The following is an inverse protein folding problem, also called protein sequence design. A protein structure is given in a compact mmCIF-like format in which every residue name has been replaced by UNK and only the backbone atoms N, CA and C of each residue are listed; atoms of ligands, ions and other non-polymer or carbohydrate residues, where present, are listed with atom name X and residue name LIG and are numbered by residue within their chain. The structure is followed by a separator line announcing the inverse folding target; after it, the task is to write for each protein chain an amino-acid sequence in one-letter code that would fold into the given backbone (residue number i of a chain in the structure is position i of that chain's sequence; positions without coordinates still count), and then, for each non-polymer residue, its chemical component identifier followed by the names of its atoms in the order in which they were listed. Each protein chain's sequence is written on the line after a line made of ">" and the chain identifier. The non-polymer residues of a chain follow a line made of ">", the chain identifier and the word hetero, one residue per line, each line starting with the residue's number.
data_IF_326869613164
#
_entry.id   IF_326869613164
#
_cell.length_a   1.000
_cell.length_b   1.000
_cell.length_c   1.000
_cell.angle_alpha   90.00
_cell.angle_beta   90.00
_cell.angle_gamma   90.00
#
_symmetry.space_group_name_H-M   'P 1'
#
loop_
_entity.id
_entity.type
_entity.pdbx_description
1 polymer ?
#
# COMPACT_ATOMS: atom_id res chain seq x y z
N UNK A 1 39.43 -11.76 13.24
CA UNK A 1 38.50 -13.41 13.40
C UNK A 1 37.75 -13.45 11.85
N UNK A 2 37.97 -14.41 10.97
CA UNK A 2 37.07 -15.19 10.22
C UNK A 2 36.35 -15.60 10.45
N UNK A 3 34.58 -15.37 9.27
CA UNK A 3 33.60 -15.93 9.69
C UNK A 3 33.32 -17.00 8.85
N UNK A 4 32.84 -18.52 8.92
CA UNK A 4 32.82 -19.44 8.19
C UNK A 4 31.67 -20.09 8.21
N UNK A 5 30.64 -20.36 6.80
CA UNK A 5 29.88 -20.58 6.91
C UNK A 5 29.83 -22.32 6.84
N UNK A 6 29.25 -23.48 7.71
CA UNK A 6 29.46 -24.58 8.07
C UNK A 6 27.95 -25.52 7.58
N UNK A 7 28.38 -26.72 7.13
CA UNK A 7 27.42 -27.76 7.35
C UNK A 7 28.45 -28.60 7.72
N UNK A 8 27.94 -29.36 8.82
CA UNK A 8 28.24 -30.50 9.86
C UNK A 8 26.84 -31.99 9.94
N UNK A 9 27.45 -33.15 10.31
CA UNK A 9 26.36 -33.76 10.18
C UNK A 9 27.03 -34.44 11.99
N UNK A 10 25.78 -34.49 12.29
CA UNK A 10 25.75 -34.81 13.86
C UNK A 10 26.25 -36.39 13.91
N UNK A 11 26.19 -37.05 14.93
CA UNK A 11 26.55 -38.28 15.07
C UNK A 11 25.40 -39.25 14.74
N UNK A 12 24.45 -39.03 14.40
CA UNK A 12 22.73 -39.55 14.36
C UNK A 12 22.96 -39.50 12.55
N UNK A 13 23.75 -38.36 11.93
CA UNK A 13 23.42 -38.48 10.67
C UNK A 13 22.83 -37.32 10.65
N UNK A 14 22.34 -35.93 11.20
CA UNK A 14 21.73 -34.96 10.90
C UNK A 14 22.19 -34.18 10.74
N UNK A 15 22.18 -33.38 9.03
CA UNK A 15 22.63 -32.28 8.80
C UNK A 15 22.77 -30.86 9.66
N UNK A 16 23.58 -30.34 10.13
CA UNK A 16 22.94 -28.83 10.53
C UNK A 16 23.89 -28.18 9.75
N UNK A 17 23.75 -27.17 9.55
CA UNK A 17 24.35 -25.84 9.35
C UNK A 17 24.60 -24.50 10.10
N UNK A 18 25.18 -23.43 9.87
CA UNK A 18 25.69 -22.54 11.02
C UNK A 18 26.76 -21.72 10.59
N UNK A 19 26.95 -20.98 11.26
CA UNK A 19 28.35 -19.80 11.20
C UNK A 19 29.26 -19.91 12.40
N UNK A 20 30.48 -19.93 11.91
CA UNK A 20 31.52 -19.91 13.16
C UNK A 20 33.18 -19.15 13.03
N UNK A 21 32.69 -18.32 13.79
CA UNK A 21 33.97 -17.41 13.66
C UNK A 21 35.44 -18.38 13.82
N UNK A 22 36.73 -18.17 13.36
CA UNK A 22 37.57 -18.98 13.60
C UNK A 22 38.80 -17.88 12.77
N UNK A 23 39.84 -18.27 13.38
CA UNK A 23 41.00 -17.05 12.62
C UNK A 23 41.69 -18.01 11.52
N UNK A 24 41.54 -19.43 11.12
CA UNK A 24 41.67 -20.05 9.97
C UNK A 24 40.50 -20.82 9.48
N UNK A 25 40.39 -21.31 8.51
CA UNK A 25 39.96 -22.73 8.46
C UNK A 25 39.76 -24.35 8.74
N UNK A 26 41.12 -24.09 9.37
CA UNK A 26 41.54 -25.15 10.08
C UNK A 26 40.97 -25.41 11.83
N UNK A 27 41.23 -23.96 12.05
CA UNK A 27 40.86 -23.78 13.40
C UNK A 27 38.87 -23.67 13.25
N UNK A 28 38.20 -23.83 12.49
CA UNK A 28 36.66 -23.85 12.30
C UNK A 28 37.01 -24.98 11.95
N UNK A 29 37.20 -26.23 11.67
CA UNK A 29 36.89 -27.68 11.74
C UNK A 29 37.24 -28.24 12.82
N UNK A 30 38.54 -27.95 13.26
CA UNK A 30 38.75 -28.40 15.09
C UNK A 30 37.86 -27.64 15.64
N UNK A 31 37.35 -26.62 15.54
CA UNK A 31 35.83 -25.77 16.67
C UNK A 31 34.78 -26.91 16.08
N UNK A 32 34.57 -27.27 15.26
CA UNK A 32 33.61 -28.19 14.68
C UNK A 32 33.49 -29.62 15.48
N UNK A 33 34.86 -30.14 15.49
CA UNK A 33 35.31 -31.58 15.66
C UNK A 33 34.79 -31.39 16.99
N UNK A 34 35.49 -30.50 18.21
CA UNK A 34 35.50 -30.07 19.60
C UNK A 34 33.73 -30.47 19.92
N UNK A 35 32.66 -30.14 18.93
CA UNK A 35 31.29 -30.07 19.36
C UNK A 35 30.74 -31.24 18.87
N UNK A 36 31.91 -32.61 18.66
CA UNK A 36 30.89 -33.40 18.34
C UNK A 36 30.40 -33.54 16.62
N UNK A 37 30.35 -32.92 16.13
CA UNK A 37 30.04 -32.35 14.45
C UNK A 37 31.45 -32.83 13.40
N UNK A 38 30.29 -33.78 12.37
CA UNK A 38 31.21 -34.25 11.28
C UNK A 38 31.08 -33.22 10.01
N UNK A 39 32.49 -31.81 9.76
CA UNK A 39 32.18 -31.10 8.86
C UNK A 39 32.16 -31.74 7.73
N UNK A 40 31.02 -31.28 6.88
CA UNK A 40 30.87 -31.58 5.60
C UNK A 40 31.24 -30.45 4.51
N UNK A 41 31.24 -29.32 5.00
CA UNK A 41 31.31 -28.30 4.22
C UNK A 41 31.73 -26.91 4.56
N UNK A 42 33.54 -26.07 4.73
CA UNK A 42 33.65 -24.98 4.99
C UNK A 42 33.90 -23.89 4.68
N UNK A 43 32.95 -23.11 4.37
CA UNK A 43 33.36 -21.56 3.62
C UNK A 43 33.67 -20.84 4.01
N UNK A 44 34.83 -19.91 3.93
CA UNK A 44 34.90 -18.96 3.99
C UNK A 44 34.12 -17.80 3.57
N UNK A 45 33.32 -17.19 4.81
CA UNK A 45 31.99 -15.99 4.31
C UNK A 45 32.40 -14.86 4.14
N UNK A 46 32.85 -14.57 2.77
CA UNK A 46 33.97 -13.80 2.08
C UNK A 46 32.67 -12.05 1.88
N UNK A 47 31.96 -12.44 1.85
CA UNK A 47 30.99 -11.39 2.54
C UNK A 47 30.22 -11.26 3.57
N UNK A 48 31.24 -10.14 4.83
CA UNK A 48 30.78 -9.65 6.09
C UNK A 48 29.44 -9.06 6.21
N UNK A 49 28.71 -8.44 5.02
CA UNK A 49 27.16 -7.98 4.74
C UNK A 49 25.82 -9.32 4.32
N UNK A 50 26.40 -9.79 4.23
CA UNK A 50 25.76 -11.86 3.29
C UNK A 50 24.70 -12.43 4.84
N UNK A 51 24.64 -12.23 6.06
CA UNK A 51 24.04 -12.73 7.67
C UNK A 51 22.54 -12.95 6.88
N UNK A 52 21.84 -11.71 5.69
CA UNK A 52 20.51 -11.53 5.23
C UNK A 52 20.60 -11.66 3.56
N UNK A 53 21.21 -13.02 3.14
CA UNK A 53 20.36 -13.37 1.95
C UNK A 53 18.97 -12.81 1.76
N UNK A 54 18.68 -11.63 1.32
CA UNK A 54 17.30 -11.18 1.39
C UNK A 54 16.78 -11.90 0.12
N UNK A 55 16.34 -13.53 0.24
CA UNK A 55 15.89 -13.95 -0.92
C UNK A 55 14.64 -13.03 -1.18
N UNK A 56 14.55 -13.34 -3.23
CA UNK A 56 13.98 -12.52 -3.70
C UNK A 56 12.47 -12.56 -3.34
N UNK A 57 12.22 -13.38 -1.91
CA UNK A 57 11.27 -13.52 -1.61
C UNK A 57 11.07 -13.72 -0.11
N UNK A 58 12.01 -12.93 0.79
CA UNK A 58 11.81 -12.41 1.87
C UNK A 58 10.74 -11.67 2.18
N UNK A 59 9.90 -11.39 3.23
CA UNK A 59 8.80 -10.54 3.37
C UNK A 59 9.20 -9.03 3.78
N UNK A 60 8.40 -8.82 2.80
CA UNK A 60 8.99 -7.42 3.40
C UNK A 60 8.11 -6.60 4.65
N UNK A 61 7.76 -5.64 5.17
CA UNK A 61 7.59 -5.41 6.71
C UNK A 61 6.59 -4.47 5.88
N UNK A 62 4.93 -5.24 6.74
CA UNK A 62 4.24 -4.17 6.45
C UNK A 62 4.00 -2.68 6.65
N UNK A 63 2.84 -2.24 6.62
CA UNK A 63 2.94 -0.70 6.67
C UNK A 63 2.56 -1.14 8.24
N UNK A 64 1.56 -2.13 8.79
CA UNK A 64 1.77 -2.35 10.30
C UNK A 64 2.74 -2.58 10.81
N UNK A 65 3.46 -3.62 10.78
CA UNK A 65 4.76 -3.71 11.12
C UNK A 65 5.23 -3.05 11.39
N UNK A 66 5.61 -2.25 10.27
CA UNK A 66 6.40 -0.76 10.72
C UNK A 66 6.14 0.17 11.66
N UNK A 67 4.23 0.56 11.89
CA UNK A 67 3.36 1.52 12.39
C UNK A 67 3.91 0.92 13.72
N UNK A 68 3.69 -0.51 14.26
CA UNK A 68 3.63 -1.29 15.86
C UNK A 68 5.61 -1.25 15.94
N UNK A 69 6.52 -1.38 15.37
CA UNK A 69 7.84 -0.76 15.56
C UNK A 69 8.12 0.24 15.43
N UNK A 70 7.89 1.23 14.95
CA UNK A 70 7.98 2.53 15.46
C UNK A 70 7.51 3.37 16.88
N UNK A 71 6.44 2.52 17.20
CA UNK A 71 5.17 3.16 18.33
C UNK A 71 6.46 2.39 19.19
N UNK A 72 6.85 1.66 19.23
CA UNK A 72 7.41 0.41 20.11
C UNK A 72 8.74 1.34 20.57
N UNK A 73 9.42 1.54 19.42
CA UNK A 73 10.49 2.67 19.70
C UNK A 73 10.60 3.98 20.19
N UNK A 74 9.39 4.41 19.60
CA UNK A 74 9.22 5.96 19.76
C UNK A 74 8.26 5.93 21.62
N UNK A 75 7.90 4.89 22.04
CA UNK A 75 7.59 5.16 23.54
C UNK A 75 8.57 4.22 24.70
N UNK A 76 9.43 3.74 23.95
CA UNK A 76 10.82 3.26 24.66
C UNK A 76 11.55 4.67 24.70
N UNK A 77 12.32 5.21 23.73
CA UNK A 77 13.25 5.96 23.64
C UNK A 77 12.12 7.55 24.58
N UNK A 78 10.84 7.85 24.26
CA UNK A 78 10.33 8.90 24.96
C UNK A 78 10.28 8.36 26.61
N UNK A 79 10.52 7.40 27.01
CA UNK A 79 10.94 6.92 28.29
C UNK A 79 11.89 6.99 28.59
N UNK A 80 13.27 7.71 27.78
CA UNK A 80 14.59 7.80 27.67
C UNK A 80 15.15 6.89 27.71
N UNK A 81 14.92 5.64 27.60
CA UNK A 81 15.98 4.03 26.82
C UNK A 81 16.78 4.40 25.98
N UNK A 82 18.13 3.95 26.23
CA UNK A 82 19.28 4.20 25.27
C UNK A 82 18.57 3.24 23.75
N UNK A 83 19.07 4.01 22.78
CA UNK A 83 18.83 3.25 20.96
C UNK A 83 19.01 1.92 21.29
N UNK A 84 20.29 1.25 21.66
CA UNK A 84 20.80 0.60 21.97
C UNK A 84 19.67 -0.72 22.45
N UNK A 85 19.10 -0.60 23.93
CA UNK A 85 18.36 -0.85 24.78
C UNK A 85 16.89 -0.90 23.96
N UNK A 86 16.24 0.01 23.36
CA UNK A 86 15.09 0.42 22.54
C UNK A 86 15.29 -0.28 21.85
N UNK A 87 16.28 -0.75 20.62
CA UNK A 87 16.08 -2.01 19.64
C UNK A 87 15.55 -2.88 19.80
N UNK A 88 17.32 -3.54 21.46
CA UNK A 88 16.53 -4.51 21.86
C UNK A 88 15.30 -5.30 22.48
N UNK A 89 14.61 -4.64 23.53
CA UNK A 89 13.47 -4.82 23.84
C UNK A 89 12.39 -5.36 22.66
N UNK A 90 12.74 -3.87 21.38
CA UNK A 90 11.48 -4.56 20.69
C UNK A 90 11.79 -5.39 19.49
N UNK A 91 12.84 -6.00 19.22
CA UNK A 91 13.09 -7.33 18.89
C UNK A 91 12.65 -8.23 19.81
N UNK A 92 12.69 -8.28 20.93
CA UNK A 92 11.75 -9.44 21.89
C UNK A 92 10.72 -9.49 22.00
N UNK A 93 10.51 -8.18 21.47
CA UNK A 93 8.38 -7.81 21.58
C UNK A 93 8.15 -8.70 20.43
N UNK A 94 8.75 -8.76 19.85
CA UNK A 94 8.36 -8.75 18.12
C UNK A 94 7.94 -10.35 17.87
N UNK A 95 6.52 -10.67 17.60
CA UNK A 95 5.91 -11.92 17.50
C UNK A 95 6.34 -12.24 15.95
N UNK A 96 6.72 -11.55 15.21
CA UNK A 96 6.75 -11.91 14.04
C UNK A 96 8.30 -12.22 13.52
N UNK A 97 8.50 -13.22 13.26
CA UNK A 97 10.28 -13.63 13.08
C UNK A 97 11.05 -12.79 11.83
N UNK A 98 9.97 -11.89 11.15
CA UNK A 98 10.65 -11.30 9.61
C UNK A 98 10.62 -10.27 10.60
N UNK A 99 10.20 -9.49 11.02
CA UNK A 99 10.65 -7.82 12.39
C UNK A 99 11.45 -8.52 12.98
N UNK A 100 11.24 -9.35 13.66
CA UNK A 100 12.66 -9.47 14.77
C UNK A 100 13.89 -9.68 13.89
N UNK A 101 14.02 -10.46 12.69
CA UNK A 101 15.33 -10.56 11.99
C UNK A 101 15.66 -9.21 11.18
N UNK A 102 14.72 -7.74 10.87
CA UNK A 102 14.77 -7.10 10.37
C UNK A 102 15.17 -6.03 11.47
N UNK A 103 14.68 -6.04 12.38
CA UNK A 103 15.70 -4.97 13.46
C UNK A 103 16.50 -5.94 14.12
N UNK A 104 17.18 -7.02 13.94
CA UNK A 104 17.86 -7.75 14.81
C UNK A 104 19.27 -7.11 13.74
N UNK A 105 18.98 -7.07 12.85
CA UNK A 105 20.07 -6.49 11.72
C UNK A 105 19.84 -4.76 11.98
N UNK A 106 19.11 -4.04 11.99
CA UNK A 106 19.62 -2.74 12.27
C UNK A 106 20.27 -2.42 13.63
N UNK A 107 19.83 -3.37 14.72
CA UNK A 107 20.62 -3.31 16.27
C UNK A 107 21.70 -3.80 16.19
N UNK A 108 22.29 -4.72 15.20
CA UNK A 108 23.78 -4.93 14.60
C UNK A 108 24.49 -3.96 14.49
N UNK A 109 24.11 -3.03 13.29
CA UNK A 109 24.72 -1.99 12.42
C UNK A 109 24.77 -0.78 13.56
N UNK A 110 23.71 -0.52 14.15
CA UNK A 110 24.00 0.39 15.16
C UNK A 110 25.13 0.20 16.50
N UNK A 111 24.84 -1.54 16.70
CA UNK A 111 25.78 -1.65 17.55
C UNK A 111 27.55 -1.81 17.08
N UNK A 112 27.83 -1.55 15.62
CA UNK A 112 28.71 -2.00 15.33
C UNK A 112 29.48 -0.36 15.10
N UNK A 113 28.51 1.02 15.62
CA UNK A 113 28.79 2.12 15.44
C UNK A 113 28.53 3.05 14.39
N UNK A 114 27.12 2.46 13.65
CA UNK A 114 26.52 3.17 12.64
C UNK A 114 25.73 3.64 13.06
N UNK A 115 25.04 5.03 12.39
CA UNK A 115 23.91 5.63 12.71
C UNK A 115 22.83 5.24 12.40
N UNK A 116 21.41 5.19 13.01
CA UNK A 116 20.44 5.08 13.24
C UNK A 116 20.10 4.77 11.64
N UNK A 117 20.13 5.93 10.85
CA UNK A 117 19.32 6.92 9.38
C UNK A 117 20.38 5.36 8.77
N UNK A 118 21.80 5.65 8.46
CA UNK A 118 22.27 4.95 7.83
C UNK A 118 22.30 3.19 7.80
N UNK A 119 21.93 2.58 9.29
CA UNK A 119 21.42 0.95 9.20
C UNK A 119 19.69 1.06 8.60
N UNK A 120 19.28 2.00 8.30
CA UNK A 120 17.94 2.28 7.77
C UNK A 120 17.99 2.33 6.25
N UNK A 121 19.05 2.94 6.00
CA UNK A 121 19.42 3.46 4.58
C UNK A 121 19.99 2.08 4.14
N UNK A 122 20.55 1.00 4.62
CA UNK A 122 20.76 -0.27 4.06
C UNK A 122 19.96 -0.99 3.55
N UNK A 123 18.55 -0.62 4.06
CA UNK A 123 17.14 -1.43 3.39
C UNK A 123 15.83 -0.77 3.34
N UNK A 124 16.31 -0.27 2.30
CA UNK A 124 15.52 0.38 1.52
C UNK A 124 13.64 0.16 1.23
N UNK A 125 13.76 -1.38 1.07
CA UNK A 125 12.56 -1.63 1.20
C UNK A 125 11.28 -1.94 2.02
N UNK A 126 12.16 -1.78 3.68
CA UNK A 126 11.20 -1.89 4.52
C UNK A 126 11.20 -0.72 5.41
N UNK A 127 12.24 0.03 5.23
CA UNK A 127 12.08 1.57 5.66
C UNK A 127 12.10 2.88 4.28
N UNK A 128 10.88 3.65 4.34
CA UNK A 128 10.75 4.50 3.22
C UNK A 128 11.69 5.31 2.94
N UNK A 129 11.98 6.56 2.58
CA UNK A 129 12.69 7.48 2.02
C UNK A 129 12.41 8.50 3.43
N UNK A 130 11.23 9.05 3.82
CA UNK A 130 10.90 9.94 4.53
C UNK A 130 10.97 9.50 5.92
N UNK A 131 10.75 7.85 5.90
CA UNK A 131 11.32 7.20 7.50
C UNK A 131 12.88 7.56 8.08
N UNK A 132 13.37 7.56 6.52
CA UNK A 132 14.94 7.82 7.22
C UNK A 132 15.61 9.00 7.39
N UNK A 133 14.62 10.03 6.72
CA UNK A 133 15.12 11.37 6.42
C UNK A 133 14.88 12.36 7.85
N UNK A 134 13.78 11.42 8.51
CA UNK A 134 13.03 11.82 9.48
C UNK A 134 13.94 11.50 10.74
N UNK A 135 14.56 10.06 10.40
CA UNK A 135 15.37 9.53 11.99
C UNK A 135 16.73 10.55 11.47
N UNK A 136 17.40 10.72 10.61
CA UNK A 136 18.39 11.62 10.26
C UNK A 136 18.58 13.01 11.36
N UNK A 137 17.19 13.43 10.41
CA UNK A 137 17.15 15.04 10.79
C UNK A 137 17.13 14.88 13.04
N UNK A 138 16.50 13.20 13.18
CA UNK A 138 16.18 13.37 14.78
C UNK A 138 17.79 12.85 15.66
N UNK A 139 18.68 12.24 14.73
CA UNK A 139 20.14 11.63 14.70
C UNK A 139 20.97 13.18 15.09
N UNK A 140 20.41 14.39 14.11
CA UNK A 140 21.17 15.54 13.89
C UNK A 140 20.90 16.28 15.32
N UNK A 141 19.33 16.58 15.65
CA UNK A 141 18.99 17.52 16.46
C UNK A 141 19.14 16.75 17.66
N UNK A 142 19.57 15.73 18.05
CA UNK A 142 20.01 15.23 19.35
C UNK A 142 18.43 14.86 20.20
N UNK A 143 17.56 14.94 18.85
CA UNK A 143 15.84 15.07 19.65
C UNK A 143 15.38 13.31 19.28
N UNK A 144 15.94 12.28 18.87
CA UNK A 144 15.45 11.32 18.08
C UNK A 144 14.22 10.82 18.98
N UNK A 145 14.06 10.66 20.34
CA UNK A 145 12.44 10.29 20.61
C UNK A 145 11.00 11.41 20.16
N UNK A 146 10.91 12.37 20.35
CA UNK A 146 10.09 13.53 19.99
C UNK A 146 10.16 12.83 17.96
N UNK A 147 11.11 12.73 17.49
CA UNK A 147 10.94 12.81 15.84
C UNK A 147 10.20 11.36 15.55
N UNK A 148 10.52 10.44 16.24
CA UNK A 148 10.25 8.96 16.76
C UNK A 148 8.80 9.26 16.80
N UNK A 149 8.28 9.60 17.87
CA UNK A 149 6.66 10.21 18.31
C UNK A 149 5.88 10.55 17.19
N UNK A 150 6.50 11.66 16.52
CA UNK A 150 5.79 12.25 15.47
C UNK A 150 5.96 11.58 14.26
N UNK A 151 6.53 10.45 14.23
CA UNK A 151 6.64 9.55 12.57
C UNK A 151 5.86 8.05 13.25
N UNK A 152 5.61 7.79 14.25
CA UNK A 152 4.91 6.90 14.57
C UNK A 152 3.42 7.28 14.44
N UNK A 153 3.00 8.99 15.23
CA UNK A 153 1.42 9.10 14.80
C UNK A 153 1.22 8.97 13.24
N UNK A 154 2.33 9.83 12.43
CA UNK A 154 2.10 10.12 11.00
C UNK A 154 1.75 8.82 10.63
N UNK A 155 2.67 7.69 10.99
CA UNK A 155 2.22 6.57 10.35
C UNK A 155 0.79 5.52 10.44
N UNK A 156 0.89 5.84 12.01
CA UNK A 156 -0.29 5.40 12.94
C UNK A 156 -1.96 5.79 11.70
N UNK A 157 -1.65 6.90 11.45
CA UNK A 157 -3.04 8.12 11.22
C UNK A 157 -3.22 7.92 9.69
N UNK A 158 -1.85 8.02 9.17
CA UNK A 158 -1.75 7.00 7.15
C UNK A 158 -2.79 5.65 7.54
N UNK A 159 -2.26 4.83 8.26
CA UNK A 159 -2.62 3.42 8.44
C UNK A 159 -4.47 3.44 8.65
N UNK A 160 -4.78 4.29 9.55
CA UNK A 160 -5.97 4.62 10.42
C UNK A 160 -6.89 4.92 8.77
N UNK A 161 -6.01 6.05 8.65
CA UNK A 161 -7.45 6.28 7.35
C UNK A 161 -7.64 5.26 6.19
N UNK A 162 -5.96 4.94 5.94
CA UNK A 162 -6.08 3.45 4.86
C UNK A 162 -7.28 2.41 5.13
N UNK A 163 -7.32 2.08 6.66
CA UNK A 163 -7.73 1.04 7.21
C UNK A 163 -9.40 1.55 7.06
N UNK A 164 -9.27 2.30 7.48
CA UNK A 164 -11.00 3.43 7.37
C UNK A 164 -12.02 2.99 5.79
N UNK A 165 -11.13 3.34 4.88
CA UNK A 165 -11.38 3.52 3.43
C UNK A 165 -11.41 2.03 2.90
N UNK A 166 -10.90 1.15 3.45
CA UNK A 166 -10.66 -0.01 3.07
C UNK A 166 -12.23 -0.87 3.62
N UNK A 167 -11.84 -0.31 5.01
CA UNK A 167 -13.15 -0.95 5.41
C UNK A 167 -14.34 -0.78 5.31
N UNK A 168 -14.76 0.62 4.55
CA UNK A 168 -16.07 0.95 3.91
C UNK A 168 -16.27 0.27 2.95
N UNK A 169 -15.24 -0.41 2.05
CA UNK A 169 -15.78 -1.12 0.50
C UNK A 169 -15.61 -2.31 1.13
N UNK A 170 -15.26 -2.94 1.82
CA UNK A 170 -15.55 -4.37 2.34
C UNK A 170 -17.11 -4.96 2.59
N UNK A 171 -18.05 -3.68 2.76
CA UNK A 171 -19.59 -4.43 2.73
C UNK A 171 -20.13 -3.89 1.19
N UNK A 172 -19.64 -3.38 0.24
CA UNK A 172 -20.44 -3.35 -1.08
C UNK A 172 -19.85 -3.97 -2.25
N UNK A 173 -18.21 -4.56 -1.47
CA UNK A 173 -17.41 -5.60 -2.23
C UNK A 173 -18.37 -6.86 -2.11
N UNK A 174 -18.44 -7.11 -1.03
CA UNK A 174 -19.00 -8.20 -0.54
C UNK A 174 -20.10 -9.08 -1.19
N UNK A 175 -21.40 -7.99 -1.00
CA UNK A 175 -22.54 -7.53 -1.89
C UNK A 175 -22.77 -7.45 -3.25
N UNK A 176 -21.41 -6.23 -3.83
CA UNK A 176 -21.55 -7.01 -5.40
C UNK A 176 -21.12 -8.36 -5.93
N UNK A 177 -20.21 -8.80 -5.32
CA UNK A 177 -20.16 -10.27 -5.45
C UNK A 177 -20.44 -11.11 -5.42
N UNK A 178 -21.34 -11.57 -4.47
CA UNK A 178 -22.51 -12.31 -4.04
C UNK A 178 -23.36 -11.94 -5.42
N UNK A 179 -23.95 -10.48 -5.47
CA UNK A 179 -25.09 -10.33 -6.53
C UNK A 179 -24.53 -10.39 -7.72
N UNK A 180 -23.45 -10.62 -8.03
CA UNK A 180 -23.19 -11.08 -9.60
C UNK A 180 -23.04 -12.64 -9.66
N UNK A 181 -22.63 -12.71 -8.36
CA UNK A 181 -22.73 -14.87 -8.39
C UNK A 181 -24.09 -15.42 -8.61
N UNK A 182 -25.19 -14.37 -7.85
CA UNK A 182 -26.62 -14.73 -7.95
C UNK A 182 -27.45 -14.42 -9.87
N UNK A 183 -26.74 -13.31 -10.30
CA UNK A 183 -27.07 -13.13 -11.34
C UNK A 183 -26.36 -14.10 -12.47
N UNK A 184 -25.33 -14.29 -12.50
CA UNK A 184 -24.50 -15.30 -13.49
C UNK A 184 -25.23 -17.23 -13.16
N UNK A 185 -25.52 -17.17 -12.10
CA UNK A 185 -26.18 -18.42 -11.68
C UNK A 185 -27.62 -18.54 -12.43
N UNK A 186 -28.43 -17.69 -12.05
CA UNK A 186 -29.82 -17.29 -12.46
C UNK A 186 -30.09 -17.26 -14.01
N UNK A 187 -29.23 -16.72 -14.62
CA UNK A 187 -29.11 -16.65 -15.93
C UNK A 187 -28.40 -17.36 -17.09
N UNK A 188 -27.17 -18.83 -16.33
CA UNK A 188 -27.04 -19.18 -16.48
C UNK A 188 -27.66 -21.05 -16.42
N UNK A 189 -28.52 -20.99 -15.19
CA UNK A 189 -29.11 -22.62 -14.78
C UNK A 189 -30.85 -21.88 -15.22
N UNK A 190 -31.07 -20.97 -14.58
CA UNK A 190 -32.95 -20.83 -13.97
C UNK A 190 -33.31 -20.33 -15.37
N UNK A 191 -32.77 -19.22 -16.14
CA UNK A 191 -33.49 -19.04 -17.40
C UNK A 191 -33.51 -20.02 -18.64
N UNK A 192 -32.09 -20.66 -18.67
CA UNK A 192 -32.65 -22.14 -19.70
C UNK A 192 -33.13 -22.95 -19.47
N UNK A 193 -33.64 -23.72 -18.39
CA UNK A 193 -33.87 -24.54 -17.59
C UNK A 193 -35.46 -24.19 -18.23
N UNK A 194 -35.96 -22.78 -17.25
CA UNK A 194 -37.78 -22.49 -18.13
C UNK A 194 -37.79 -22.69 -19.35
N UNK A 195 -36.98 -21.67 -20.35
CA UNK A 195 -37.19 -21.56 -21.41
C UNK A 195 -37.28 -23.06 -22.08
N UNK A 196 -36.58 -24.27 -21.62
CA UNK A 196 -36.30 -25.26 -22.48
C UNK A 196 -37.87 -26.18 -21.98
N UNK A 197 -38.47 -25.81 -20.52
CA UNK A 197 -39.74 -26.43 -20.82
C UNK A 197 -40.88 -25.94 -21.75
N UNK A 198 -40.37 -24.61 -22.22
CA UNK A 198 -41.87 -23.92 -22.69
C UNK A 198 -41.57 -24.37 -24.13
N UNK A 199 -40.07 -24.08 -25.08
CA UNK A 199 -39.48 -24.80 -26.40
C UNK A 199 -40.03 -25.89 -27.00
N UNK A 200 -41.04 -27.00 -25.67
CA UNK A 200 -41.78 -28.56 -25.74
C UNK A 200 -43.14 -27.82 -26.19
N UNK A 201 -43.79 -26.62 -25.77
CA UNK A 201 -45.02 -26.06 -26.14
C UNK A 201 -44.93 -25.49 -27.84
N UNK A 202 -43.73 -25.36 -28.35
CA UNK A 202 -43.55 -24.62 -29.80
C UNK A 202 -44.29 -23.70 -30.06
N UNK A 203 -44.14 -22.75 -29.43
CA UNK A 203 -44.90 -21.14 -29.18
C UNK A 203 -43.41 -20.58 -28.95
N UNK A 204 -43.62 -19.39 -29.73
CA UNK A 204 -42.65 -17.95 -30.00
C UNK A 204 -42.40 -17.53 -28.70
N UNK A 205 -41.21 -17.50 -28.49
CA UNK A 205 -41.01 -16.44 -27.26
C UNK A 205 -40.89 -14.87 -26.95
N UNK A 206 -41.40 -14.33 -26.20
CA UNK A 206 -41.16 -13.34 -26.31
C UNK A 206 -40.16 -12.55 -26.37
N UNK A 207 -39.94 -10.78 -26.96
CA UNK A 207 -38.40 -10.88 -27.19
C UNK A 207 -37.57 -10.62 -26.25
N UNK A 208 -37.86 -10.20 -24.51
CA UNK A 208 -37.46 -10.32 -23.78
C UNK A 208 -36.61 -11.15 -23.01
N UNK A 209 -37.32 -13.02 -23.31
CA UNK A 209 -37.09 -14.12 -23.15
C UNK A 209 -35.59 -14.22 -24.02
N UNK A 210 -36.05 -14.59 -25.36
CA UNK A 210 -34.69 -14.12 -26.35
C UNK A 210 -33.67 -13.35 -25.97
N UNK A 211 -33.92 -11.89 -25.41
CA UNK A 211 -32.67 -10.90 -25.34
C UNK A 211 -31.82 -11.78 -23.63
N UNK A 212 -32.93 -12.42 -22.71
CA UNK A 212 -32.21 -12.97 -21.74
C UNK A 212 -31.34 -14.36 -22.27
N UNK A 213 -31.60 -15.04 -22.96
CA UNK A 213 -31.61 -16.51 -23.30
C UNK A 213 -30.22 -16.49 -24.07
N UNK A 214 -29.81 -15.33 -25.14
CA UNK A 214 -28.86 -14.94 -25.48
C UNK A 214 -27.34 -14.27 -25.23
N UNK A 215 -28.57 -13.60 -24.25
CA UNK A 215 -27.08 -13.30 -22.59
C UNK A 215 -26.45 -14.31 -21.55
N UNK A 216 -27.55 -15.50 -21.54
CA UNK A 216 -27.68 -16.72 -20.74
C UNK A 216 -26.24 -17.42 -21.40
N UNK A 217 -26.05 -17.73 -22.86
CA UNK A 217 -25.41 -17.98 -23.98
C UNK A 217 -24.11 -17.45 -23.94
N UNK A 218 -23.96 -16.10 -23.58
CA UNK A 218 -23.10 -15.42 -24.03
C UNK A 218 -22.04 -15.59 -22.72
N UNK A 219 -22.68 -15.77 -21.53
CA UNK A 219 -22.00 -16.28 -20.69
C UNK A 219 -21.11 -16.84 -20.47
N UNK A 220 -22.08 -18.26 -20.76
CA UNK A 220 -21.80 -19.58 -21.11
C UNK A 220 -20.59 -20.11 -21.64
N UNK A 221 -21.04 -18.94 -23.01
CA UNK A 221 -19.78 -19.79 -24.18
C UNK A 221 -18.49 -18.61 -24.32
N UNK A 222 -18.85 -17.53 -23.37
CA UNK A 222 -17.95 -16.75 -23.37
C UNK A 222 -17.16 -16.22 -22.07
N UNK A 223 -18.18 -16.39 -20.99
CA UNK A 223 -17.61 -15.85 -19.90
C UNK A 223 -16.33 -15.95 -19.24
N UNK A 224 -15.75 -17.41 -19.86
CA UNK A 224 -14.25 -17.66 -19.30
C UNK A 224 -13.26 -16.80 -20.09
N UNK A 225 -13.59 -16.73 -21.62
CA UNK A 225 -12.87 -15.60 -22.27
C UNK A 225 -12.77 -14.53 -21.97
N UNK A 226 -13.97 -13.96 -22.11
CA UNK A 226 -13.87 -12.33 -21.01
C UNK A 226 -13.78 -12.13 -20.23
N UNK A 227 -13.27 -13.18 -18.97
CA UNK A 227 -12.38 -12.90 -18.12
C UNK A 227 -11.17 -13.00 -18.23
N UNK A 228 -10.99 -13.77 -19.11
CA UNK A 228 -9.33 -14.39 -19.42
C UNK A 228 -8.91 -12.74 -20.22
N UNK A 229 -9.61 -12.42 -21.26
CA UNK A 229 -9.96 -11.05 -21.82
C UNK A 229 -9.32 -9.91 -21.08
N UNK A 230 -10.11 -9.74 -19.79
CA UNK A 230 -10.14 -8.76 -19.14
C UNK A 230 -8.90 -9.01 -17.74
N UNK A 231 -8.60 -9.84 -17.66
CA UNK A 231 -7.15 -10.05 -16.95
C UNK A 231 -5.83 -9.33 -18.02
N UNK A 232 -6.06 -10.31 -19.62
CA UNK A 232 -5.31 -9.75 -20.21
C UNK A 232 -4.54 -8.32 -20.47
N UNK A 233 -6.27 -7.78 -20.22
CA UNK A 233 -6.08 -6.27 -20.76
C UNK A 233 -5.77 -5.47 -19.49
N UNK A 234 -6.32 -6.13 -18.31
CA UNK A 234 -5.65 -5.07 -17.04
C UNK A 234 -4.15 -5.81 -16.76
N UNK A 235 -3.53 -6.75 -17.48
CA UNK A 235 -2.20 -6.73 -17.41
C UNK A 235 -1.60 -5.69 -18.38
N UNK A 236 -1.98 -5.86 -19.49
CA UNK A 236 -1.87 -4.79 -20.78
C UNK A 236 -1.54 -3.66 -20.34
N UNK A 237 -2.60 -3.14 -19.86
CA UNK A 237 -2.78 -2.10 -19.23
C UNK A 237 -1.61 -1.63 -18.11
N UNK A 238 -1.55 -2.24 -17.09
CA UNK A 238 -0.24 -1.93 -16.21
C UNK A 238 1.05 -1.87 -16.72
N UNK A 239 1.34 -2.90 -18.23
CA UNK A 239 2.72 -2.99 -19.70
C UNK A 239 2.44 -1.48 -19.44
N UNK A 240 1.28 -0.98 -20.18
CA UNK A 240 1.38 0.42 -20.76
C UNK A 240 1.79 1.46 -19.80
N UNK A 241 1.40 1.49 -18.45
CA UNK A 241 1.61 2.60 -17.34
C UNK A 241 2.87 2.43 -17.04
N UNK A 242 3.80 1.40 -17.31
CA UNK A 242 5.40 1.41 -17.21
C UNK A 242 5.98 2.45 -17.74
N UNK A 243 5.73 2.89 -19.16
CA UNK A 243 5.97 4.34 -20.03
C UNK A 243 5.86 5.31 -19.09
N UNK A 244 7.02 6.21 -18.89
CA UNK A 244 6.71 7.20 -18.46
C UNK A 244 5.92 8.18 -18.82
N UNK A 245 5.78 8.60 -20.36
CA UNK A 245 4.92 9.14 -20.67
C UNK A 245 3.21 8.95 -20.72
N UNK A 246 3.64 7.63 -20.65
CA UNK A 246 1.74 6.97 -20.76
C UNK A 246 1.38 7.36 -19.14
N UNK A 247 1.71 6.90 -18.34
CA UNK A 247 1.90 7.44 -17.23
C UNK A 247 1.18 8.69 -16.54
N UNK A 248 2.18 9.78 -16.89
CA UNK A 248 2.37 11.36 -16.54
C UNK A 248 0.61 11.52 -17.46
N UNK A 249 0.46 11.11 -18.38
CA UNK A 249 -0.73 11.42 -19.15
C UNK A 249 -1.98 10.82 -18.56
N UNK A 250 -1.56 9.78 -17.86
CA UNK A 250 -2.87 8.98 -17.21
C UNK A 250 -3.17 9.57 -16.35
N UNK A 251 -1.92 9.62 -15.20
CA UNK A 251 -2.11 10.70 -13.84
C UNK A 251 -3.04 12.17 -13.85
N UNK A 252 -2.24 12.64 -15.09
CA UNK A 252 -3.10 13.87 -15.20
C UNK A 252 -4.83 14.01 -15.71
N UNK A 253 -4.91 12.95 -16.46
CA UNK A 253 -6.22 12.79 -16.88
C UNK A 253 -7.65 11.91 -15.82
N UNK A 254 -6.64 11.47 -14.65
CA UNK A 254 -7.55 11.52 -13.50
C UNK A 254 -7.50 11.92 -12.63
N UNK A 255 -6.99 13.36 -12.36
CA UNK A 255 -6.86 14.59 -12.10
C UNK A 255 -8.10 15.46 -12.42
N UNK A 256 -8.66 15.15 -13.72
CA UNK A 256 -9.53 16.06 -14.21
C UNK A 256 -10.66 15.07 -14.12
N UNK A 257 -11.16 14.12 -13.48
CA UNK A 257 -12.59 13.25 -13.01
C UNK A 257 -13.15 14.14 -12.13
N UNK A 258 -14.26 13.97 -12.25
CA UNK A 258 -15.24 15.24 -11.42
C UNK A 258 -15.14 14.15 -9.73
N UNK A 259 -14.90 13.20 -9.53
CA UNK A 259 -15.29 12.11 -8.29
C UNK A 259 -13.94 11.64 -8.05
N UNK A 260 -13.32 11.02 -8.61
CA UNK A 260 -11.78 10.31 -8.32
C UNK A 260 -10.88 11.47 -8.31
N UNK A 261 -10.76 12.62 -9.12
CA UNK A 261 -9.60 13.28 -9.65
C UNK A 261 -9.81 14.08 -8.03
N UNK A 262 -10.64 14.40 -7.43
CA UNK A 262 -10.53 15.37 -6.16
C UNK A 262 -10.39 14.54 -5.40
N UNK A 263 -10.47 13.11 -5.15
CA UNK A 263 -10.22 11.98 -4.22
C UNK A 263 -8.93 11.65 -4.03
N UNK A 264 -7.84 11.59 -5.23
CA UNK A 264 -6.90 11.13 -5.81
C UNK A 264 -5.98 12.48 -5.27
N UNK A 265 -6.23 13.91 -5.83
CA UNK A 265 -5.74 15.25 -5.81
C UNK A 265 -5.77 15.41 -3.88
N UNK A 266 -6.72 15.05 -3.14
CA UNK A 266 -6.86 15.60 -1.88
C UNK A 266 -5.68 14.41 -1.10
N UNK A 267 -5.88 13.01 -1.40
CA UNK A 267 -4.81 12.23 -0.98
C UNK A 267 -3.46 12.51 -0.96
N UNK A 268 -3.37 12.84 -2.16
CA UNK A 268 -1.72 13.16 -2.39
C UNK A 268 -1.05 14.31 -1.86
N UNK A 269 -2.23 15.23 -1.95
CA UNK A 269 -2.36 17.25 -1.20
C UNK A 269 -1.75 16.54 0.48
N UNK A 270 -2.67 15.65 1.31
CA UNK A 270 -2.67 15.34 2.60
C UNK A 270 -1.62 14.86 2.89
N UNK A 271 -1.01 13.67 1.98
CA UNK A 271 0.48 13.48 2.39
C UNK A 271 1.74 14.01 2.35
N UNK A 272 1.55 15.23 1.25
CA UNK A 272 2.50 16.18 0.97
C UNK A 272 2.92 17.06 2.01
N UNK A 273 1.64 17.71 2.41
CA UNK A 273 1.53 18.59 3.25
C UNK A 273 1.47 18.05 4.80
N UNK A 274 1.41 16.84 5.07
CA UNK A 274 1.74 16.14 6.50
C UNK A 274 3.04 15.48 6.46
N UNK A 275 3.59 15.46 5.66
CA UNK A 275 5.53 15.12 5.36
C UNK A 275 6.03 16.28 5.78
N UNK A 276 5.92 17.65 4.84
CA UNK A 276 6.44 18.76 4.90
C UNK A 276 6.28 19.43 6.32
N UNK A 277 5.02 18.68 7.35
CA UNK A 277 4.87 19.81 8.38
C UNK A 277 5.75 18.86 9.26
N UNK A 278 5.91 17.04 9.08
CA UNK A 278 6.75 16.89 9.94
C UNK A 278 8.12 16.89 10.04
N UNK A 279 8.81 17.39 8.59
CA UNK A 279 9.99 17.74 8.40
C UNK A 279 10.33 18.99 8.79
N UNK A 280 9.35 19.73 8.49
CA UNK A 280 9.79 21.07 9.18
C UNK A 280 9.47 21.10 10.72
N UNK A 281 9.00 20.68 11.41
CA UNK A 281 8.89 20.70 12.49
C UNK A 281 9.52 19.80 13.51
N UNK A 282 10.48 18.85 12.59
CA UNK A 282 11.67 18.72 13.04
C UNK A 282 12.89 19.23 12.42
N UNK A 283 13.43 20.59 12.09
CA UNK A 283 14.01 21.67 11.73
C UNK A 283 15.05 20.82 10.83
N UNK A 284 14.27 20.18 9.38
CA UNK A 284 14.48 19.76 8.32
C UNK A 284 14.59 20.77 7.31
N UNK A 285 15.74 21.21 6.62
CA UNK A 285 15.80 22.42 5.64
C UNK A 285 14.35 22.19 4.10
N UNK A 286 14.00 23.66 4.65
CA UNK A 286 12.97 22.97 3.12
C UNK A 286 12.83 23.27 1.70
N UNK A 287 14.07 22.93 1.28
CA UNK A 287 14.31 22.39 -0.09
C UNK A 287 14.35 20.84 0.28
N UNK A 288 15.03 20.13 0.93
CA UNK A 288 15.22 19.20 1.46
C UNK A 288 14.04 18.37 1.85
N UNK A 289 12.96 18.91 2.38
CA UNK A 289 11.70 18.65 3.31
C UNK A 289 10.80 18.60 1.93
N UNK A 290 11.12 19.35 1.27
CA UNK A 290 10.19 18.92 -0.22
C UNK A 290 10.36 18.14 -1.05
N UNK A 291 11.95 18.12 -1.49
CA UNK A 291 12.21 17.04 -2.15
C UNK A 291 11.65 15.17 -1.17
N UNK A 292 11.89 15.40 -0.12
CA UNK A 292 10.90 13.56 0.68
C UNK A 292 9.51 13.89 0.59
N UNK A 293 9.10 15.05 0.96
CA UNK A 293 7.60 14.99 0.31
C UNK A 293 7.54 15.15 -0.73
N UNK A 294 8.06 15.51 -1.66
CA UNK A 294 7.82 14.72 -2.80
C UNK A 294 7.44 13.32 -3.69
N UNK A 295 8.43 12.28 -2.67
CA UNK A 295 8.54 11.29 -3.04
C UNK A 295 7.48 10.53 -2.08
N UNK A 296 6.38 11.39 -1.67
CA UNK A 296 5.32 10.44 -0.96
C UNK A 296 4.11 10.61 -2.09
N UNK A 297 4.39 11.68 -3.05
CA UNK A 297 3.16 11.37 -4.02
C UNK A 297 3.09 10.60 -5.14
N UNK A 298 2.36 9.74 -5.02
CA UNK A 298 1.79 8.55 -6.03
C UNK A 298 1.43 9.18 -7.52
N UNK A 299 1.34 10.62 -7.79
CA UNK A 299 0.92 11.09 -8.93
C UNK A 299 2.15 11.79 -9.47
N UNK A 300 2.25 11.23 -10.56
CA UNK A 300 3.58 11.87 -11.28
C UNK A 300 3.82 13.28 -11.79
N UNK A 301 1.91 13.71 -12.45
CA UNK A 301 1.94 15.20 -12.38
C UNK A 301 2.20 15.97 -11.34
N UNK A 302 1.45 15.84 -9.85
CA UNK A 302 1.84 16.33 -8.61
C UNK A 302 2.99 16.38 -8.22
N UNK A 303 3.91 14.97 -8.28
CA UNK A 303 5.56 14.72 -8.26
C UNK A 303 6.20 15.88 -9.06
N UNK A 304 5.87 16.17 -10.31
CA UNK A 304 6.66 17.06 -11.29
C UNK A 304 6.20 18.60 -10.78
N UNK A 305 5.21 18.90 -10.66
CA UNK A 305 4.61 20.41 -9.92
C UNK A 305 5.53 21.10 -9.02
N UNK A 306 5.55 19.53 -7.96
CA UNK A 306 6.41 20.22 -6.29
C UNK A 306 7.88 19.73 -7.32
N UNK A 307 8.38 19.73 -8.24
CA UNK A 307 9.65 19.56 -8.92
C UNK A 307 9.96 21.37 -9.27
N UNK A 308 8.89 21.33 -10.09
CA UNK A 308 9.22 22.73 -10.56
C UNK A 308 9.01 24.11 -9.92
N UNK A 309 8.05 23.61 -8.34
CA UNK A 309 7.85 24.45 -7.83
C UNK A 309 9.36 24.78 -6.50
N UNK A 310 9.60 23.49 -6.38
CA UNK A 310 10.96 23.38 -5.20
C UNK A 310 12.61 24.21 -6.09
N UNK A 311 12.50 23.84 -7.74
CA UNK A 311 13.37 25.18 -8.36
C UNK A 311 12.99 26.65 -8.56
N UNK A 312 11.81 26.92 -8.37
CA UNK A 312 11.45 28.44 -7.53
C UNK A 312 11.70 28.85 -6.44
N UNK A 313 11.46 27.82 -5.50
CA UNK A 313 11.81 27.98 -4.05
C UNK A 313 13.13 28.09 -3.95
N UNK A 314 13.97 27.66 -4.88
CA UNK A 314 15.46 27.19 -4.59
C UNK A 314 16.23 29.00 -5.22
N UNK A 315 15.11 29.54 -6.28
CA UNK A 315 15.04 31.02 -6.83
C UNK A 315 15.19 31.96 -5.54
N UNK A 316 14.42 31.48 -4.68
CA UNK A 316 14.23 32.75 -4.09
C UNK A 316 12.87 33.15 -3.74
N UNK A 317 12.12 32.43 -4.44
CA UNK A 317 10.22 32.35 -4.49
C UNK A 317 9.48 32.13 -3.67
N UNK A 318 8.33 32.78 -2.48
CA UNK A 318 7.74 31.88 -1.36
C UNK A 318 7.12 30.36 -2.00
N UNK A 319 7.26 29.63 -1.40
CA UNK A 319 6.41 28.18 -1.69
C UNK A 319 5.26 28.36 -1.74
N UNK A 320 4.31 29.31 -1.47
CA UNK A 320 2.67 29.77 -1.55
C UNK A 320 3.07 29.76 -3.32
N UNK A 321 3.86 30.93 -3.36
CA UNK A 321 3.88 31.42 -4.78
C UNK A 321 4.08 30.69 -5.94
N UNK A 322 4.95 29.99 -5.99
CA UNK A 322 5.37 28.85 -6.46
C UNK A 322 4.86 27.57 -6.62
N UNK A 323 4.02 26.98 -5.53
CA UNK A 323 2.56 25.78 -6.14
C UNK A 323 1.47 26.70 -6.38
N UNK A 324 1.12 28.02 -6.10
CA UNK A 324 0.15 28.58 -6.73
C UNK A 324 0.24 28.62 -8.26
N UNK A 325 1.23 28.49 -8.97
CA UNK A 325 1.57 28.83 -10.80
C UNK A 325 0.97 27.63 -10.89
N UNK A 326 1.62 26.75 -10.55
CA UNK A 326 1.12 24.79 -10.64
C UNK A 326 -0.42 25.35 -10.99
N UNK A 327 -1.17 25.47 -10.11
CA UNK A 327 -2.98 25.44 -10.30
C UNK A 327 -3.16 23.93 -10.45
N UNK A 328 -2.34 23.26 -9.48
CA UNK A 328 -2.64 21.85 -8.91
C UNK A 328 -3.33 21.87 -8.01
N UNK A 329 -2.93 22.03 -7.09
CA UNK A 329 -3.11 22.26 -5.30
C UNK A 329 -4.10 22.69 -5.23
N UNK A 330 -5.32 22.15 -4.30
CA UNK A 330 -6.24 23.04 -3.13
C UNK A 330 -5.85 24.16 -2.79
N UNK A 331 -6.86 24.85 -3.17
CA UNK A 331 -6.80 26.41 -2.79
C UNK A 331 -6.33 26.53 -1.11
N UNK A 332 -7.30 25.69 0.05
CA UNK A 332 -6.66 25.48 1.40
C UNK A 332 -5.59 25.51 1.69
N UNK A 333 -4.99 24.67 0.83
CA UNK A 333 -3.35 24.37 1.01
C UNK A 333 -2.53 25.47 0.89
N UNK A 334 -3.04 25.94 -0.37
CA UNK A 334 -2.08 27.10 -0.77
C UNK A 334 -1.90 28.68 -0.08
N UNK A 335 -3.29 28.67 0.61
CA UNK A 335 -3.58 29.61 1.65
C UNK A 335 -2.86 29.29 3.27
N UNK A 336 -3.31 27.61 3.60
CA UNK A 336 -2.41 27.97 5.02
C UNK A 336 -0.87 28.03 5.07
N UNK A 337 -0.39 28.11 3.93
CA UNK A 337 1.01 28.02 3.37
C UNK A 337 1.51 28.57 3.34
N UNK A 338 0.95 30.54 2.62
CA UNK A 338 1.29 31.61 2.28
C UNK A 338 0.85 32.18 4.09
N UNK A 339 0.00 31.76 5.11
CA UNK A 339 -0.07 32.58 6.27
C UNK A 339 1.43 31.51 6.89
N UNK A 340 1.28 30.47 6.89
CA UNK A 340 2.49 29.96 7.65
C UNK A 340 3.72 30.54 6.85
N UNK A 341 4.51 31.04 6.06
CA UNK A 341 5.17 31.87 5.70
C UNK A 341 5.35 33.12 6.34
N UNK A 342 4.28 34.05 6.31
CA UNK A 342 4.12 35.33 6.60
C UNK A 342 3.97 35.17 8.07
N UNK A 343 3.71 34.41 8.86
CA UNK A 343 3.90 34.03 10.45
C UNK A 343 5.12 33.14 10.97
N UNK A 344 5.84 33.00 10.03
CA UNK A 344 6.98 32.11 10.16
C UNK A 344 6.51 30.96 10.79
N UNK A 345 5.37 30.43 11.23
CA UNK A 345 5.10 29.41 11.50
C UNK A 345 3.99 28.38 10.71
N UNK A 346 5.10 28.15 9.27
CA UNK A 346 4.66 26.71 8.28
C UNK A 346 4.52 25.72 8.82
N UNK A 347 5.31 24.43 9.85
CA UNK A 347 4.60 23.41 10.51
C UNK A 347 3.68 23.20 10.72
N UNK A 348 2.90 24.12 12.03
CA UNK A 348 1.54 24.00 12.24
C UNK A 348 0.64 24.04 11.26
N UNK A 349 0.84 24.86 9.90
CA UNK A 349 -0.26 24.94 9.18
C UNK A 349 -0.39 24.40 7.82
N UNK A 350 0.80 23.54 7.79
CA UNK A 350 0.83 22.31 7.15
C UNK A 350 -0.02 21.44 7.86
N UNK A 351 0.18 20.71 8.94
CA UNK A 351 -0.41 20.39 9.93
C UNK A 351 -2.08 20.60 9.74
N UNK A 352 -2.43 21.56 10.33
CA UNK A 352 -3.52 21.58 9.51
C UNK A 352 -4.13 21.61 8.48
N UNK A 353 -3.52 22.07 7.34
CA UNK A 353 -3.52 21.36 5.79
C UNK A 353 -3.73 19.98 5.64
N UNK A 354 -3.03 19.26 6.24
CA UNK A 354 -3.01 17.88 6.19
C UNK A 354 -3.96 17.16 6.81
N UNK A 355 -4.69 17.65 7.81
CA UNK A 355 -5.83 16.83 8.90
C UNK A 355 -7.21 17.53 8.19
N UNK A 356 -6.90 19.05 7.38
CA UNK A 356 -8.25 19.34 7.08
C UNK A 356 -8.55 18.62 5.75
N UNK A 357 -7.14 18.56 5.16
CA UNK A 357 -7.81 17.15 3.61
C UNK A 357 -8.23 16.00 3.58
N UNK A 358 -6.97 15.52 5.10
CA UNK A 358 -7.80 13.70 5.25
C UNK A 358 -9.05 14.15 5.48
N UNK A 359 -9.56 14.73 6.41
CA UNK A 359 -10.95 14.95 7.16
C UNK A 359 -12.15 15.03 5.91
N UNK A 360 -11.40 15.68 4.60
CA UNK A 360 -12.35 15.74 3.69
C UNK A 360 -12.35 14.53 2.66
N UNK A 361 -11.22 13.71 2.63
CA UNK A 361 -11.16 12.66 1.79
C UNK A 361 -12.07 11.30 2.64
N UNK A 362 -12.00 11.43 4.16
CA UNK A 362 -12.47 10.49 4.77
C UNK A 362 -13.89 10.54 4.73
N UNK A 363 -14.33 12.10 4.23
CA UNK A 363 -16.04 12.29 4.42
C UNK A 363 -16.83 11.90 3.02
N UNK A 364 -15.85 12.40 2.06
CA UNK A 364 -15.79 11.94 0.41
C UNK A 364 -15.50 10.11 0.34
N UNK A 365 -14.76 9.00 1.04
CA UNK A 365 -15.20 7.98 0.74
C UNK A 365 -16.58 7.61 1.25
N UNK A 366 -16.65 7.51 2.35
CA UNK A 366 -17.87 7.01 3.31
C UNK A 366 -19.20 7.45 2.86
N UNK A 367 -19.07 8.88 1.93
CA UNK A 367 -20.61 9.44 0.96
C UNK A 367 -20.50 8.91 -0.10
N UNK A 368 -19.50 8.20 -0.60
CA UNK A 368 -19.20 7.28 -2.22
C UNK A 368 -19.92 5.81 -1.83
N UNK A 369 -19.30 5.14 -0.38
CA UNK A 369 -19.66 4.37 0.31
C UNK A 369 -20.96 3.97 0.54
N UNK A 370 -21.47 5.05 0.97
CA UNK A 370 -23.20 5.43 1.41
C UNK A 370 -23.91 5.53 0.22
N UNK A 371 -23.39 6.16 -0.71
CA UNK A 371 -24.40 5.88 -2.31
C UNK A 371 -24.57 5.05 -3.16
N UNK A 372 -23.24 3.57 -2.76
CA UNK A 372 -23.29 2.72 -3.34
C UNK A 372 -24.00 1.43 -2.86
N UNK A 373 -24.36 1.53 -2.00
CA UNK A 373 -25.91 0.48 -0.71
C UNK A 373 -26.82 1.19 -1.70
N UNK A 374 -27.87 1.75 -1.39
CA UNK A 374 -28.85 2.38 -2.27
C UNK A 374 -28.47 1.48 -3.94
N UNK A 375 -27.44 2.21 -4.72
CA UNK A 375 -27.39 1.93 -5.91
C UNK A 375 -27.81 0.29 -6.53
N UNK A 376 -26.69 -0.14 -5.16
CA UNK A 376 -26.52 -1.85 -5.58
C UNK A 376 -27.89 -2.48 -5.64
N UNK A 377 -28.89 -1.97 -4.67
CA UNK A 377 -30.38 -3.10 -4.41
C UNK A 377 -30.80 -2.36 -5.25
N UNK A 378 -30.78 -0.91 -6.08
CA UNK A 378 -31.93 -0.77 -7.24
C UNK A 378 -31.57 -1.29 -8.11
N UNK A 379 -29.88 -1.47 -8.93
CA UNK A 379 -29.50 -2.40 -9.77
C UNK A 379 -29.70 -3.62 -10.08
N UNK A 380 -30.15 -3.87 -8.73
CA UNK A 380 -29.89 -5.51 -8.16
C UNK A 380 -31.49 -5.94 -8.01
N UNK A 381 -32.32 -4.79 -7.65
CA UNK A 381 -34.03 -5.23 -7.83
C UNK A 381 -33.89 -5.24 -9.31
N UNK A 382 -33.53 -4.13 -10.11
CA UNK A 382 -34.00 -4.29 -11.69
C UNK A 382 -33.47 -5.50 -12.07
N UNK A 383 -31.96 -5.98 -11.88
CA UNK A 383 -32.11 -7.12 -12.67
C UNK A 383 -32.83 -8.20 -12.52
N UNK A 384 -33.33 -8.59 -11.28
CA UNK A 384 -34.03 -9.59 -10.53
C UNK A 384 -35.63 -9.25 -11.20
N UNK A 385 -36.09 -8.46 -11.04
CA UNK A 385 -37.29 -8.27 -11.87
C UNK A 385 -36.90 -8.21 -13.64
N UNK A 386 -36.01 -8.17 -14.17
CA UNK A 386 -36.20 -8.13 -15.66
C UNK A 386 -35.91 -9.67 -16.01
N UNK A 387 -35.18 -10.71 -14.93
CA UNK A 387 -35.31 -12.06 -14.94
C UNK A 387 -36.72 -12.57 -14.62
N UNK A 388 -37.46 -12.21 -13.48
CA UNK A 388 -38.35 -12.26 -13.94
C UNK A 388 -39.30 -12.27 -14.39
N UNK A 389 -39.48 -11.06 -15.33
CA UNK A 389 -40.53 -11.30 -16.13
C UNK A 389 -40.27 -11.75 -17.51
N UNK A 390 -38.50 -12.04 -17.73
CA UNK A 390 -38.32 -12.66 -18.97
C UNK A 390 -38.78 -14.52 -18.65
N UNK A 391 -38.93 -14.84 -17.40
CA UNK A 391 -40.20 -15.97 -17.15
C UNK A 391 -40.89 -16.03 -16.69
N UNK A 392 -41.92 -14.98 -16.22
CA UNK A 392 -43.19 -15.23 -16.11
C UNK A 392 -43.85 -14.39 -17.75
N UNK A 393 -43.70 -13.74 -18.62
CA UNK A 393 -43.87 -13.28 -19.95
C UNK A 393 -44.69 -14.65 -20.83
N UNK A 394 -44.02 -15.44 -20.68
CA UNK A 394 -43.77 -16.95 -21.52
C UNK A 394 -45.37 -17.93 -20.73
N UNK A 395 -45.45 -17.68 -19.56
CA UNK A 395 -46.33 -18.54 -18.68
C UNK A 395 -47.49 -18.04 -18.76
N UNK A 396 -47.36 -16.09 -18.70
CA UNK A 396 -48.94 -15.64 -19.00
C UNK A 396 -49.43 -15.83 -20.22
N UNK A 397 -48.60 -16.05 -21.24
CA UNK A 397 -48.99 -16.27 -22.77
C UNK A 397 -50.03 -17.72 -23.22
N UNK A 398 -49.20 -18.58 -22.70
CA UNK A 398 -49.67 -19.58 -22.62
C UNK A 398 -51.37 -19.95 -22.07
N UNK A 399 -50.83 -19.27 -20.57
CA UNK A 399 -52.53 -18.90 -20.22
C UNK A 399 -53.30 -18.50 -20.76
N UNK A 400 -53.32 -17.37 -21.72
CA UNK A 400 -54.20 -16.50 -22.17
C UNK A 400 -54.88 -17.90 -23.48
N UNK A 401 -54.17 -18.85 -24.26
CA UNK A 401 -54.26 -19.38 -25.13
C UNK A 401 -55.52 -20.63 -24.83
N UNK A 402 -55.01 -20.82 -23.49
CA UNK A 402 -55.74 -22.19 -22.77
C UNK A 402 -56.97 -21.73 -22.28
N UNK A 403 -57.26 -20.58 -22.46
CA UNK A 403 -58.90 -19.69 -21.95
C UNK A 403 -59.49 -19.52 -23.49
#
# INVERSE_FOLDING_TARGET
>A
MNRYRYEAADALGKIESGHLEADSQGAAFASLRSRGLTALQVQLDSNPGSGAAGGLFSPRLSDNDLAWATRQLASLLGASLPLEAALSATVEQAERKHIAQTLSAVRADVRSGMRLAEALAARPRDFPEIYRALIAAGEESGDLAQVMERLADYIEERNGLRGKILTAFIYPGVVGLVSIGIVIFLLSYVVPQVVSAFSQARQDLPGLTLAMLSASDFIRAWGLQCFGAMAAGFWGWRLYLRNPRARLNWHSRILRLPLFGRFVLGLNTARFASTLAILGGAGVPLLRALEAARQTLSNDRLSQSVSEATAKVREGASLAAALRVEKVFPPVLIHLIASGEKTGALPPMLERAAQTLSRDIERRAMGMTALLEPLMIVVMGGVVLVIVMAVMLPIIEINQLVT
#
